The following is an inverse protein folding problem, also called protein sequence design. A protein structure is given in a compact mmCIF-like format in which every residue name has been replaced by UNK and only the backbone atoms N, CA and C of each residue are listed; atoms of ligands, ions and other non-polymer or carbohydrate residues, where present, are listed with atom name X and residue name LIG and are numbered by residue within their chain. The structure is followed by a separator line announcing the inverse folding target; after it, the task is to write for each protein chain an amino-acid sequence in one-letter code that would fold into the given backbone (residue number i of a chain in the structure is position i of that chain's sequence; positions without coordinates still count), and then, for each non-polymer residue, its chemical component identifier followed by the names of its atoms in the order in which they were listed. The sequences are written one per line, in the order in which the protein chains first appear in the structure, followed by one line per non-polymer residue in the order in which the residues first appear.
data_IF_651125048720
#
_entry.id   IF_651125048720
#
_cell.length_a   1.000
_cell.length_b   1.000
_cell.length_c   1.000
_cell.angle_alpha   90.00
_cell.angle_beta   90.00
_cell.angle_gamma   90.00
#
_symmetry.space_group_name_H-M   'P 1'
#
loop_
_entity.id
_entity.type
_entity.pdbx_description
1 polymer ?
#
# COMPACT_ATOMS: atom_id res chain seq x y z
N UNK A 1 -3.15 5.03 -15.17
CA UNK A 1 -2.89 5.56 -13.64
C UNK A 1 -1.87 4.28 -13.30
N UNK A 2 -2.46 3.18 -13.39
CA UNK A 2 -1.60 1.61 -12.87
C UNK A 2 -0.72 1.58 -13.62
N UNK A 3 -0.55 1.34 -15.29
CA UNK A 3 0.17 1.09 -16.25
C UNK A 3 1.62 2.21 -16.08
N UNK A 4 0.69 3.73 -15.42
CA UNK A 4 2.03 4.48 -15.56
C UNK A 4 3.05 4.38 -14.24
N UNK A 5 2.49 4.15 -13.17
CA UNK A 5 3.11 3.92 -12.04
C UNK A 5 4.08 3.08 -11.86
N UNK A 6 3.47 1.80 -12.43
CA UNK A 6 4.14 -0.20 -12.60
C UNK A 6 4.83 0.20 -13.76
N UNK A 7 4.52 0.72 -14.97
CA UNK A 7 5.84 0.44 -16.13
C UNK A 7 6.69 1.77 -16.24
N UNK A 8 5.70 2.72 -16.87
CA UNK A 8 6.19 3.76 -17.72
C UNK A 8 6.93 4.77 -17.02
N UNK A 9 6.63 5.25 -15.40
CA UNK A 9 7.40 5.64 -14.78
C UNK A 9 8.54 5.05 -14.03
N UNK A 10 8.85 3.72 -14.07
CA UNK A 10 9.65 2.74 -13.20
C UNK A 10 10.98 2.92 -14.49
N UNK A 11 10.39 2.32 -16.02
CA UNK A 11 11.51 2.35 -16.98
C UNK A 11 11.87 3.98 -17.24
N UNK A 12 11.14 5.14 -17.04
CA UNK A 12 12.19 6.39 -17.46
C UNK A 12 12.89 6.79 -15.91
N UNK A 13 12.35 6.14 -15.00
CA UNK A 13 13.40 6.33 -13.59
C UNK A 13 14.77 5.31 -13.63
N UNK A 14 14.63 4.82 -14.35
CA UNK A 14 15.43 3.55 -14.49
C UNK A 14 16.65 3.80 -15.73
N UNK A 15 16.11 4.29 -16.71
CA UNK A 15 16.88 5.15 -17.93
C UNK A 15 17.37 6.25 -17.13
N UNK A 16 17.00 7.44 -17.17
CA UNK A 16 17.48 8.60 -16.53
C UNK A 16 18.57 8.76 -15.38
N UNK A 17 18.33 8.15 -14.27
CA UNK A 17 19.16 7.37 -12.91
C UNK A 17 19.53 6.43 -12.59
N UNK A 18 20.75 6.31 -11.87
CA UNK A 18 21.29 5.21 -11.22
C UNK A 18 20.85 4.73 -10.28
N UNK A 19 20.36 3.40 -10.61
CA UNK A 19 19.20 2.78 -9.89
C UNK A 19 19.70 1.68 -10.09
N UNK A 20 19.23 0.52 -8.73
CA UNK A 20 19.03 -0.73 -9.04
C UNK A 20 17.69 -1.50 -9.40
N UNK A 21 17.42 -1.58 -10.95
CA UNK A 21 16.36 -2.08 -11.81
C UNK A 21 15.97 -2.93 -11.55
N UNK A 22 15.26 -3.46 -10.33
CA UNK A 22 14.90 -4.82 -10.18
C UNK A 22 13.88 -4.59 -8.85
N UNK A 23 13.37 -5.15 -8.31
CA UNK A 23 12.14 -4.94 -7.49
C UNK A 23 13.23 -4.95 -6.10
N UNK A 24 14.13 -5.76 -5.57
CA UNK A 24 15.25 -5.83 -4.45
C UNK A 24 15.46 -4.73 -4.18
N UNK A 25 15.34 -3.50 -5.01
CA UNK A 25 15.83 -2.10 -4.81
C UNK A 25 14.47 -1.02 -4.74
N UNK A 26 13.14 -1.72 -5.25
CA UNK A 26 12.45 -0.65 -5.27
C UNK A 26 11.18 -1.12 -4.68
N UNK A 27 11.02 0.14 -3.77
CA UNK A 27 9.50 0.20 -2.77
C UNK A 27 8.65 1.33 -2.97
N UNK A 28 7.57 1.00 -2.79
CA UNK A 28 6.43 2.01 -2.95
C UNK A 28 5.97 2.30 -1.61
N UNK A 29 5.41 3.29 -1.71
CA UNK A 29 4.36 4.04 -0.48
C UNK A 29 3.30 5.00 -0.25
N UNK A 30 2.67 5.70 0.30
CA UNK A 30 2.13 6.74 0.10
C UNK A 30 0.94 6.58 1.70
N UNK A 31 0.09 7.98 1.76
CA UNK A 31 -0.47 8.47 2.36
C UNK A 31 -2.16 8.32 2.53
N UNK A 32 -2.88 7.77 2.88
CA UNK A 32 -4.21 7.90 2.65
C UNK A 32 -4.91 6.87 1.30
N UNK A 33 -5.49 8.39 -0.25
CA UNK A 33 -5.60 7.40 -1.20
C UNK A 33 -4.12 6.73 -1.53
N UNK A 34 -3.30 7.60 -1.30
CA UNK A 34 -1.87 7.28 -1.88
C UNK A 34 -1.20 5.93 -0.83
N UNK A 35 -1.49 5.87 0.22
CA UNK A 35 -1.31 4.18 0.78
C UNK A 35 -1.97 3.15 0.25
N UNK A 36 -3.64 3.64 -0.39
CA UNK A 36 -4.59 2.57 -1.14
C UNK A 36 -3.74 2.19 -2.24
N UNK A 37 -3.55 3.28 -3.27
CA UNK A 37 -2.50 2.87 -4.62
C UNK A 37 -1.20 2.15 -3.96
N UNK A 38 -0.95 2.37 -3.51
CA UNK A 38 0.86 1.68 -2.81
C UNK A 38 0.37 0.27 -2.46
N UNK A 39 -0.47 -0.13 -1.77
CA UNK A 39 -0.64 -1.61 -1.09
C UNK A 39 -1.52 -1.98 -2.52
N UNK A 40 -2.31 -1.96 -3.17
CA UNK A 40 -3.69 -1.85 -4.51
C UNK A 40 -1.99 -2.24 -5.47
N UNK A 41 -1.58 -1.58 -5.94
CA UNK A 41 -0.16 -1.25 -7.12
C UNK A 41 0.74 -2.60 -6.66
N UNK A 42 1.25 -1.97 -5.53
CA UNK A 42 2.41 -3.52 -4.73
C UNK A 42 2.17 -5.21 -4.80
N UNK A 43 0.37 -5.33 -4.85
CA UNK A 43 0.04 -6.43 -4.54
C UNK A 43 -0.41 -6.99 -6.27
N UNK A 44 -0.41 -6.43 -7.28
CA UNK A 44 -0.72 -6.64 -8.25
C UNK A 44 0.73 -6.46 -9.31
N UNK A 45 1.38 -5.92 -8.91
CA UNK A 45 2.84 -5.58 -9.60
C UNK A 45 4.05 -6.16 -8.23
N UNK A 46 4.01 -7.49 -8.22
CA UNK A 46 5.17 -7.68 -7.01
C UNK A 46 6.24 -7.70 -7.63
N UNK A 47 5.76 -8.20 -9.28
CA UNK A 47 7.46 -8.47 -9.76
C UNK A 47 8.15 -7.36 -10.11
N UNK A 48 7.61 -5.96 -9.62
CA UNK A 48 8.15 -4.81 -9.71
C UNK A 48 8.40 -3.76 -8.56
N UNK A 49 7.37 -4.56 -7.67
CA UNK A 49 7.77 -3.70 -6.08
C UNK A 49 8.15 -4.90 -4.72
N UNK A 50 9.66 -4.60 -3.97
CA UNK A 50 9.85 -5.56 -3.38
C UNK A 50 9.32 -5.34 -2.10
N UNK A 51 9.26 -4.06 -1.92
CA UNK A 51 8.39 -3.65 -0.05
C UNK A 51 7.46 -2.63 -0.84
N UNK A 52 6.32 -2.77 0.41
CA UNK A 52 5.41 -1.16 0.26
C UNK A 52 5.12 -0.82 1.97
N UNK A 53 4.81 0.77 1.81
CA UNK A 53 4.47 0.76 2.79
C UNK A 53 3.01 1.59 2.57
N UNK A 54 1.92 2.28 3.52
CA UNK A 54 0.84 2.71 3.65
C UNK A 54 0.61 3.56 4.82
N UNK A 55 0.24 4.89 4.70
CA UNK A 55 -0.37 5.24 6.16
C UNK A 55 -1.45 6.04 6.09
N UNK A 56 -2.16 5.70 6.98
CA UNK A 56 -3.77 6.09 7.47
C UNK A 56 -4.15 6.04 6.00
N UNK A 57 -3.85 4.62 5.11
CA UNK A 57 -4.27 4.41 4.26
C UNK A 57 -5.89 3.68 4.09
N UNK A 58 -6.65 4.15 2.32
CA UNK A 58 -7.89 3.53 2.36
C UNK A 58 -7.99 2.35 1.95
N UNK A 59 -7.14 1.42 2.74
CA UNK A 59 -7.17 -0.36 2.30
C UNK A 59 -8.55 -0.60 1.73
N UNK A 60 -9.98 -0.30 2.37
CA UNK A 60 -10.65 -0.80 2.08
C UNK A 60 -11.65 0.20 1.75
N UNK A 61 -11.95 0.40 0.72
CA UNK A 61 -12.47 1.79 -0.03
C UNK A 61 -14.19 1.47 0.36
N UNK A 62 -14.96 0.11 0.52
CA UNK A 62 -16.21 -0.21 0.06
C UNK A 62 -17.30 0.59 1.04
N UNK A 63 -16.53 0.35 2.46
CA UNK A 63 -17.66 1.30 3.77
C UNK A 63 -17.31 2.86 3.46
N UNK A 64 -17.23 3.28 2.06
CA UNK A 64 -17.21 4.88 1.91
C UNK A 64 -18.03 5.08 0.61
N UNK A 65 -18.61 4.27 -0.17
CA UNK A 65 -19.29 4.22 -1.09
C UNK A 65 -19.94 5.83 -1.93
N UNK A 66 -19.95 6.38 -0.98
CA UNK A 66 -20.53 7.80 -1.24
C UNK A 66 -19.56 9.33 -1.10
N UNK A 67 -18.07 9.17 -0.31
CA UNK A 67 -17.12 9.70 -0.05
C UNK A 67 -16.39 9.48 -1.44
N UNK A 68 -15.60 11.05 -1.72
CA UNK A 68 -14.29 11.36 -2.85
C UNK A 68 -14.92 11.10 -4.01
N UNK A 69 -15.87 11.06 -4.34
CA UNK A 69 -16.81 10.97 -5.64
C UNK A 69 -16.26 9.67 -6.45
N UNK A 70 -16.28 8.30 -5.39
CA UNK A 70 -15.89 7.34 -6.25
C UNK A 70 -17.16 6.56 -7.05
N UNK A 71 -18.05 6.68 -6.49
CA UNK A 71 -19.28 6.01 -7.16
C UNK A 71 -19.26 6.70 -8.87
N UNK A 72 -18.41 8.30 -8.17
CA UNK A 72 -18.58 8.61 -10.34
C UNK A 72 -17.71 7.32 -11.35
N UNK A 73 -16.60 7.08 -10.49
CA UNK A 73 -15.90 6.50 -11.23
C UNK A 73 -15.48 5.44 -11.12
N UNK A 74 -16.54 4.52 -10.12
CA UNK A 74 -17.01 2.71 -9.79
C UNK A 74 -18.08 2.38 -10.22
N UNK A 75 -19.19 3.83 -10.56
CA UNK A 75 -20.75 3.05 -10.36
C UNK A 75 -21.28 3.37 -9.21
N UNK A 76 -22.19 2.82 -8.57
CA UNK A 76 -22.62 2.67 -7.51
C UNK A 76 -22.70 1.34 -6.85
N UNK A 77 -22.01 1.32 -5.39
CA UNK A 77 -21.20 0.09 -4.61
C UNK A 77 -22.39 -0.89 -4.89
N UNK A 78 -23.47 -1.14 -4.67
CA UNK A 78 -24.64 -1.88 -4.87
C UNK A 78 -24.61 -2.92 -6.11
N UNK A 79 -24.72 -2.22 -7.15
CA UNK A 79 -24.95 -2.62 -8.33
C UNK A 79 -23.28 -2.94 -9.11
N UNK A 80 -22.21 -2.38 -8.27
CA UNK A 80 -20.87 -2.91 -9.24
C UNK A 80 -20.29 -3.21 -8.04
N UNK A 81 -20.50 -4.46 -7.37
CA UNK A 81 -19.44 -4.69 -6.03
C UNK A 81 -18.17 -5.28 -6.52
N UNK A 82 -18.38 -6.32 -7.70
CA UNK A 82 -17.48 -6.77 -8.36
C UNK A 82 -15.95 -5.52 -8.71
N UNK A 83 -16.41 -4.19 -9.30
CA UNK A 83 -15.60 -3.28 -9.82
C UNK A 83 -15.07 -2.43 -8.25
N UNK A 84 -16.07 -2.58 -7.40
CA UNK A 84 -15.18 -2.28 -6.24
C UNK A 84 -14.38 -3.43 -5.62
N UNK A 85 -14.53 -4.07 -5.51
CA UNK A 85 -13.86 -5.20 -5.06
C UNK A 85 -12.70 -5.44 -5.83
N UNK A 86 -12.49 -5.19 -7.47
CA UNK A 86 -11.14 -5.22 -7.95
C UNK A 86 -10.71 -3.96 -7.89
N UNK A 87 -10.76 -2.98 -6.94
CA UNK A 87 -10.24 -2.08 -7.04
C UNK A 87 -10.26 -1.32 -5.88
N UNK A 88 -10.30 -2.55 -4.56
CA UNK A 88 -9.84 -2.34 -3.59
C UNK A 88 -8.81 -3.15 -3.20
N UNK A 89 -8.00 -2.36 -1.95
CA UNK A 89 -6.34 -3.05 -1.88
C UNK A 89 -6.68 -4.52 -0.96
N UNK A 90 -7.70 -4.37 -0.01
CA UNK A 90 -8.07 -5.21 1.03
C UNK A 90 -8.43 -6.71 0.41
N UNK A 91 -8.87 -6.38 -1.27
CA UNK A 91 -9.41 -7.74 -1.90
C UNK A 91 -8.27 -8.08 -2.61
N UNK A 92 -7.15 -7.80 -2.88
CA UNK A 92 -6.16 -8.08 -3.56
C UNK A 92 -4.92 -9.32 -2.94
N UNK A 93 -5.05 -9.18 -1.34
CA UNK A 93 -4.24 -9.89 -0.75
C UNK A 93 -3.98 -11.35 -0.92
N UNK A 94 -5.09 -12.33 -1.40
CA UNK A 94 -4.91 -13.24 -2.34
C UNK A 94 -4.02 -13.48 -3.53
N UNK A 95 -3.42 -12.57 -3.99
CA UNK A 95 -2.94 -12.61 -5.42
C UNK A 95 -0.72 -12.36 -4.77
N UNK A 96 -0.54 -12.41 -3.46
CA UNK A 96 0.40 -12.55 -2.91
C UNK A 96 0.62 -13.30 -1.53
N UNK A 97 2.05 -13.70 -1.77
CA UNK A 97 2.25 -14.90 -0.41
C UNK A 97 3.37 -14.86 0.53
N UNK A 98 3.24 -15.40 1.92
CA UNK A 98 4.30 -14.63 2.52
C UNK A 98 5.48 -14.77 2.09
N UNK A 99 6.23 -13.64 2.00
CA UNK A 99 7.51 -13.20 1.51
C UNK A 99 7.82 -12.81 0.38
N UNK A 100 6.85 -12.89 -0.40
CA UNK A 100 6.89 -12.44 -1.63
C UNK A 100 7.14 -10.16 -1.55
N UNK A 101 6.55 -9.86 -0.80
CA UNK A 101 6.35 -8.19 0.07
C UNK A 101 6.96 -7.89 1.20
N UNK A 102 7.83 -7.38 1.53
CA UNK A 102 8.08 -6.39 2.79
C UNK A 102 6.94 -5.70 2.83
N UNK A 103 6.21 -5.27 4.01
CA UNK A 103 5.07 -4.78 3.92
C UNK A 103 4.91 -4.18 5.26
N UNK A 104 4.62 -2.68 5.46
CA UNK A 104 4.44 -2.09 6.64
C UNK A 104 3.27 -1.11 6.34
N UNK A 105 2.32 -0.78 7.38
CA UNK A 105 0.95 0.07 7.20
C UNK A 105 1.07 0.46 8.71
N UNK A 106 0.81 1.98 9.20
CA UNK A 106 0.11 2.42 10.10
C UNK A 106 -1.00 3.24 10.17
N UNK A 107 -1.84 3.87 10.96
CA UNK A 107 -2.66 3.91 10.82
C UNK A 107 -3.03 5.15 12.45
N UNK A 108 -3.00 6.08 13.09
CA UNK A 108 -3.59 6.77 14.30
C UNK A 108 -5.04 6.10 14.81
N UNK A 109 -5.13 6.02 15.72
CA UNK A 109 -6.39 5.18 16.58
C UNK A 109 -7.50 6.15 16.73
N UNK A 110 -7.50 7.03 16.10
CA UNK A 110 -8.82 8.17 16.04
C UNK A 110 -8.67 8.37 14.49
N UNK A 111 -8.14 7.46 13.58
CA UNK A 111 -8.53 7.76 11.91
C UNK A 111 -9.77 7.27 11.88
N UNK A 112 -10.06 8.37 10.78
CA UNK A 112 -11.18 7.17 10.03
C UNK A 112 -10.98 6.19 9.38
N UNK A 113 -10.40 5.81 9.00
CA UNK A 113 -9.64 4.75 8.25
C UNK A 113 -9.17 3.98 9.40
N UNK A 114 -9.00 3.94 10.90
CA UNK A 114 -8.70 2.78 11.66
C UNK A 114 -9.22 1.07 11.38
N UNK A 115 -10.27 1.41 11.44
CA UNK A 115 -11.24 0.08 11.41
C UNK A 115 -10.84 -1.05 10.22
N UNK A 116 -10.26 0.31 9.28
CA UNK A 116 -10.82 -0.60 7.61
C UNK A 116 -9.06 -1.21 7.48
N UNK A 117 -7.92 -0.56 8.34
CA UNK A 117 -6.90 -1.07 8.56
C UNK A 117 -6.28 -1.87 9.74
N UNK A 118 -7.65 -1.62 10.59
CA UNK A 118 -7.04 -3.47 11.57
C UNK A 118 -8.01 -4.44 10.76
N UNK A 119 -8.87 -4.38 9.70
CA UNK A 119 -9.12 -5.68 9.14
C UNK A 119 -8.51 -6.14 8.18
N UNK A 120 -7.66 -5.00 7.25
CA UNK A 120 -6.38 -5.38 6.59
C UNK A 120 -5.35 -6.17 7.33
N UNK A 121 -4.88 -5.92 8.93
CA UNK A 121 -4.09 -6.83 9.47
C UNK A 121 -4.28 -8.11 9.82
N UNK A 122 -5.67 -8.34 10.90
CA UNK A 122 -6.48 -9.68 10.49
C UNK A 122 -6.46 -10.56 9.44
N UNK A 123 -7.00 -9.39 8.29
CA UNK A 123 -7.14 -10.56 7.40
C UNK A 123 -5.42 -10.96 6.60
N UNK A 124 -4.36 -9.91 6.52
CA UNK A 124 -2.92 -10.30 6.64
C UNK A 124 -2.40 -11.74 7.50
N UNK A 125 -2.86 -11.61 8.88
CA UNK A 125 -2.93 -12.44 9.49
C UNK A 125 -3.67 -13.67 9.35
N UNK A 126 -4.68 -13.84 9.14
CA UNK A 126 -5.93 -14.54 8.28
C UNK A 126 -4.87 -15.68 6.88
N UNK A 127 -4.37 -15.17 6.12
CA UNK A 127 -3.35 -15.36 5.33
C UNK A 127 -2.29 -15.89 5.34
N UNK A 128 -1.91 -15.85 6.91
CA UNK A 128 -0.25 -15.77 7.15
C UNK A 128 0.77 -15.13 6.51
N UNK A 129 0.94 -14.00 6.42
CA UNK A 129 1.47 -12.67 5.14
C UNK A 129 2.13 -11.94 6.50
N UNK A 130 3.04 -11.90 6.76
CA UNK A 130 4.06 -11.28 7.47
C UNK A 130 4.29 -9.68 7.32
N UNK A 131 3.91 -9.12 8.39
CA UNK A 131 3.91 -7.53 8.39
C UNK A 131 4.36 -6.63 9.44
N UNK A 132 4.34 -5.08 9.22
CA UNK A 132 4.48 -4.58 10.08
C UNK A 132 3.41 -3.95 10.53
N UNK A 133 2.29 -3.96 11.52
CA UNK A 133 1.21 -2.87 11.43
C UNK A 133 1.49 -1.88 12.52
N UNK A 134 1.68 -0.48 12.64
CA UNK A 134 2.04 0.88 13.66
C UNK A 134 0.95 0.86 13.75
N UNK A 135 0.36 1.33 15.27
CA UNK A 135 -1.29 1.73 15.67
C UNK A 135 -0.50 2.54 16.87
N UNK A 136 -1.23 3.82 16.71
CA UNK A 136 -0.43 5.34 17.52
C UNK A 136 -1.70 6.02 17.79
N UNK A 137 -1.46 7.14 18.75
CA UNK A 137 -2.06 8.25 18.91
C UNK A 137 -2.24 8.99 17.79
N UNK A 138 -3.35 9.83 16.91
CA UNK A 138 -3.59 10.62 16.05
C UNK A 138 -4.39 10.28 15.39
N UNK A 139 -4.36 10.98 14.45
CA UNK A 139 -6.02 10.98 13.21
C UNK A 139 -5.46 10.96 11.81
N UNK A 140 -6.47 11.72 10.88
CA UNK A 140 -6.46 11.94 9.65
C UNK A 140 -5.98 13.18 9.34
N UNK A 141 -4.33 13.69 9.55
CA UNK A 141 -4.19 14.66 9.75
C UNK A 141 -2.03 14.80 9.58
N UNK A 142 -2.27 15.94 9.26
CA UNK A 142 -0.36 15.87 8.73
C UNK A 142 0.49 15.75 10.12
N UNK A 143 -0.04 16.13 10.76
CA UNK A 143 0.73 16.08 12.00
C UNK A 143 1.38 14.48 12.94
N UNK A 144 -0.29 13.73 12.46
CA UNK A 144 0.17 12.58 12.27
C UNK A 144 1.21 12.01 11.10
N UNK A 145 1.14 11.85 10.04
CA UNK A 145 1.75 11.91 8.86
C UNK A 145 2.94 11.82 9.09
N UNK A 146 3.74 13.24 9.27
CA UNK A 146 4.82 13.67 9.58
C UNK A 146 6.01 12.69 10.21
N UNK A 147 5.24 11.94 11.64
CA UNK A 147 5.35 11.27 12.66
C UNK A 147 5.87 9.88 12.02
N UNK A 148 4.76 9.46 10.86
CA UNK A 148 4.90 8.26 10.62
C UNK A 148 5.82 7.65 9.50
N UNK A 149 5.85 8.76 8.69
CA UNK A 149 7.48 8.54 7.47
C UNK A 149 8.48 8.32 7.79
N UNK A 150 9.20 8.45 9.20
CA UNK A 150 10.27 8.12 10.02
C UNK A 150 10.31 6.27 10.05
N UNK A 151 9.52 5.88 10.60
CA UNK A 151 8.93 4.28 10.85
C UNK A 151 8.93 3.74 9.27
N UNK A 152 8.81 4.29 8.48
CA UNK A 152 8.42 3.44 6.89
C UNK A 152 10.07 3.67 6.71
N UNK A 153 10.31 4.72 6.76
CA UNK A 153 11.99 5.18 5.77
C UNK A 153 13.08 4.07 6.73
N UNK A 154 13.28 3.95 8.11
CA UNK A 154 13.85 2.68 8.98
C UNK A 154 12.88 1.71 8.29
N UNK A 155 11.95 1.11 8.20
CA UNK A 155 11.72 -0.10 7.06
C UNK A 155 11.95 -0.62 6.29
N UNK A 156 11.72 0.40 4.85
CA UNK A 156 12.85 0.27 4.16
C UNK A 156 14.40 0.37 3.64
N UNK A 157 14.82 1.05 4.66
CA UNK A 157 16.54 0.77 4.74
C UNK A 157 16.56 -0.33 5.03
N UNK A 158 15.94 -0.82 6.29
CA UNK A 158 16.36 -2.73 6.84
C UNK A 158 16.01 -3.55 5.08
N UNK A 159 15.40 -3.42 4.29
CA UNK A 159 14.80 -4.42 3.62
C UNK A 159 15.87 -4.12 2.19
N UNK A 160 16.14 -2.90 1.93
CA UNK A 160 17.07 -2.21 0.98
C UNK A 160 18.44 -2.83 1.47
N UNK A 161 19.00 -3.00 2.88
CA UNK A 161 20.23 -3.13 3.14
C UNK A 161 20.26 -5.21 3.21
N UNK A 162 19.26 -5.18 3.79
CA UNK A 162 18.93 -6.89 3.16
C UNK A 162 19.52 -7.46 2.11
N UNK A 163 19.53 -6.71 0.98
CA UNK A 163 19.28 -7.11 -0.19
C UNK A 163 20.31 -6.57 -1.26
N UNK A 164 21.13 -5.81 -0.70
CA UNK A 164 22.59 -5.42 -0.59
C UNK A 164 23.25 -6.64 -1.15
N UNK A 165 24.12 -6.26 -2.20
CA UNK A 165 24.81 -7.68 -2.56
C UNK A 165 24.14 -8.86 -2.83
N UNK A 166 23.24 -9.58 -3.23
CA UNK A 166 22.74 -10.14 -3.63
C UNK A 166 22.12 -10.06 -5.52
N UNK A 167 22.80 -9.14 -5.94
CA UNK A 167 22.92 -9.03 -7.34
C UNK A 167 24.65 -8.79 -7.88
#
# INVERSE_FOLDING_TARGET
YETFVSSELVKYIDSEYSTVKDRSGRAITGLSMGGHGAMWLSFRHKDVFGAVGSTSGGVDIRPFPNNWEMNKLLGNESDNQEVWNTHTAIMQIDRIKNGELAIIFDCGYSDFFFEVNNDFHKKLLKYKIDHDFLVRPGSHNGEYWKNSIDYQILFFKKFFDKNKGKN
#
